data_IF_636163984344
#
_entry.id   IF_636163984344
#
_cell.length_a   1.000
_cell.length_b   1.000
_cell.length_c   1.000
_cell.angle_alpha   90.00
_cell.angle_beta   90.00
_cell.angle_gamma   90.00
#
_symmetry.space_group_name_H-M   'P 1'
#
loop_
_entity.id
_entity.type
_entity.pdbx_description
1 polymer ?
#
# COMPACT_ATOMS: atom_id res chain seq x y z
N UNK A 1 63.37 4.05 -38.25
CA UNK A 1 63.53 4.74 -36.87
C UNK A 1 62.70 6.01 -37.07
N UNK A 2 61.83 5.56 -37.01
CA UNK A 2 60.28 6.98 -37.09
C UNK A 2 59.69 7.35 -35.87
N UNK A 3 59.39 8.34 -35.19
CA UNK A 3 59.19 8.34 -33.95
C UNK A 3 57.56 8.17 -33.88
N UNK A 4 57.30 8.14 -32.60
CA UNK A 4 56.10 7.82 -31.84
C UNK A 4 55.11 9.07 -31.93
N UNK A 5 53.79 8.52 -32.55
CA UNK A 5 52.60 9.55 -32.13
C UNK A 5 51.95 8.48 -31.00
N UNK A 6 52.03 9.90 -29.91
CA UNK A 6 51.47 9.75 -28.68
C UNK A 6 49.44 10.35 -29.71
N UNK A 7 48.70 9.17 -29.79
CA UNK A 7 47.74 9.74 -29.93
C UNK A 7 46.84 8.94 -28.31
N UNK A 8 46.41 10.35 -27.65
CA UNK A 8 45.82 9.73 -25.98
C UNK A 8 44.42 9.75 -26.44
N UNK A 9 44.44 9.14 -26.34
CA UNK A 9 42.51 8.20 -26.34
C UNK A 9 41.97 9.10 -24.69
N UNK A 10 40.98 9.96 -25.23
CA UNK A 10 40.27 10.49 -24.17
C UNK A 10 39.46 9.18 -23.12
N UNK A 11 39.92 8.42 -22.20
CA UNK A 11 38.75 7.43 -21.87
C UNK A 11 37.60 8.25 -21.38
N UNK A 12 36.29 7.76 -21.86
CA UNK A 12 35.62 8.20 -22.31
C UNK A 12 34.65 7.54 -21.13
N UNK A 13 34.14 8.31 -19.56
CA UNK A 13 34.05 7.27 -18.38
C UNK A 13 32.44 7.36 -18.68
N UNK A 14 32.38 5.88 -19.29
CA UNK A 14 30.87 5.43 -19.56
C UNK A 14 30.75 5.85 -17.85
N UNK A 15 29.74 6.25 -17.35
CA UNK A 15 28.40 6.13 -16.38
C UNK A 15 27.80 4.73 -16.48
N UNK A 16 28.62 3.86 -16.00
CA UNK A 16 27.72 2.74 -15.75
C UNK A 16 26.48 2.40 -15.39
N UNK A 17 25.73 2.25 -16.53
CA UNK A 17 24.51 1.69 -16.77
C UNK A 17 24.15 0.88 -15.09
N UNK A 18 23.61 1.39 -14.37
CA UNK A 18 23.57 0.42 -12.89
C UNK A 18 22.74 -0.47 -13.19
N UNK A 19 23.44 -1.34 -12.85
CA UNK A 19 23.14 -2.66 -13.68
C UNK A 19 21.59 -3.47 -13.04
N UNK A 20 20.80 -3.21 -13.43
CA UNK A 20 19.40 -3.82 -13.62
C UNK A 20 19.59 -5.65 -13.18
N UNK A 21 19.85 -5.92 -11.65
CA UNK A 21 19.89 -6.76 -11.08
C UNK A 21 18.48 -7.72 -11.64
N UNK A 22 18.08 -8.87 -12.21
CA UNK A 22 16.73 -9.42 -12.68
C UNK A 22 16.49 -10.04 -10.76
N UNK A 23 15.02 -10.09 -10.66
CA UNK A 23 14.44 -10.26 -9.58
C UNK A 23 14.76 -11.52 -9.04
N UNK A 24 14.71 -12.64 -9.54
CA UNK A 24 15.14 -14.11 -9.67
C UNK A 24 17.02 -13.90 -9.15
N UNK A 25 17.71 -13.47 -9.78
CA UNK A 25 19.28 -12.87 -9.11
C UNK A 25 19.60 -12.37 -7.92
N UNK A 26 17.93 -11.76 -7.46
CA UNK A 26 18.07 -11.03 -6.24
C UNK A 26 17.89 -11.48 -5.12
N UNK A 27 16.95 -12.39 -5.43
CA UNK A 27 16.01 -13.33 -4.47
C UNK A 27 17.43 -14.57 -4.01
N UNK A 28 18.06 -15.07 -5.38
CA UNK A 28 19.18 -16.07 -5.07
C UNK A 28 20.35 -15.23 -4.54
N UNK A 29 20.47 -14.00 -4.30
CA UNK A 29 21.86 -13.51 -4.03
C UNK A 29 21.14 -13.15 -1.98
N UNK A 30 19.62 -12.80 -2.01
CA UNK A 30 19.31 -12.56 -0.44
C UNK A 30 19.42 -14.56 -0.15
N UNK A 31 19.15 -15.33 -0.26
CA UNK A 31 18.66 -16.78 0.13
C UNK A 31 20.42 -17.01 0.31
N UNK A 32 21.77 -16.68 -0.36
CA UNK A 32 22.55 -17.08 -0.10
C UNK A 32 23.21 -16.34 1.25
N UNK A 33 23.27 -14.97 0.92
CA UNK A 33 23.31 -14.18 1.92
C UNK A 33 22.75 -14.97 3.76
N UNK A 34 21.04 -15.06 3.27
CA UNK A 34 20.63 -15.50 4.87
C UNK A 34 21.74 -17.04 5.14
N UNK A 35 22.05 -17.99 4.24
CA UNK A 35 23.14 -19.21 4.44
C UNK A 35 24.39 -18.74 5.16
N UNK A 36 24.61 -17.70 4.48
CA UNK A 36 26.26 -17.54 5.03
C UNK A 36 25.40 -16.47 6.38
N UNK A 37 24.94 -16.33 6.70
CA UNK A 37 24.82 -15.68 7.95
C UNK A 37 24.49 -16.79 9.10
N UNK A 38 23.60 -17.94 8.42
CA UNK A 38 23.03 -19.17 9.48
C UNK A 38 24.51 -19.93 10.08
N UNK A 39 25.40 -19.97 8.75
CA UNK A 39 26.45 -20.56 9.21
C UNK A 39 27.59 -19.62 9.72
N UNK A 40 27.49 -18.82 10.35
CA UNK A 40 28.28 -17.60 11.11
C UNK A 40 29.12 -17.33 10.08
N UNK A 41 29.35 -17.14 8.94
CA UNK A 41 30.14 -17.04 7.86
C UNK A 41 30.15 -15.37 7.50
N UNK A 42 29.22 -14.63 7.95
CA UNK A 42 28.88 -12.89 7.65
C UNK A 42 29.61 -12.51 8.31
N UNK A 43 30.18 -11.28 7.40
CA UNK A 43 30.96 -10.03 7.64
C UNK A 43 29.76 -9.02 8.19
N UNK A 44 30.51 -8.07 8.95
CA UNK A 44 29.18 -6.66 9.05
C UNK A 44 28.88 -6.31 7.49
N UNK A 45 29.50 -5.93 7.02
CA UNK A 45 29.96 -5.80 5.32
C UNK A 45 28.64 -6.45 4.67
N UNK A 46 28.81 -7.41 4.82
CA UNK A 46 28.06 -8.67 4.31
C UNK A 46 26.23 -8.56 4.72
N UNK A 47 26.31 -8.17 5.86
CA UNK A 47 25.02 -8.04 6.74
C UNK A 47 24.21 -6.77 6.08
N UNK A 48 24.69 -6.08 5.58
CA UNK A 48 25.23 -4.12 5.28
C UNK A 48 23.96 -4.42 3.90
N UNK A 49 24.84 -5.20 3.31
CA UNK A 49 24.46 -5.60 1.77
C UNK A 49 23.44 -6.39 1.73
N UNK A 50 23.20 -7.28 2.55
CA UNK A 50 21.88 -8.20 2.66
C UNK A 50 20.77 -7.71 3.18
N UNK A 51 20.94 -6.47 3.83
CA UNK A 51 19.76 -5.69 3.44
C UNK A 51 19.66 -4.37 2.95
N UNK A 52 20.45 -4.26 2.13
CA UNK A 52 20.43 -3.07 1.10
C UNK A 52 19.90 -4.13 -0.12
N UNK A 53 19.92 -5.35 -0.29
CA UNK A 53 19.46 -6.56 -1.41
C UNK A 53 18.29 -6.41 -1.00
N UNK A 54 17.33 -7.29 0.75
CA UNK A 54 16.50 -7.32 0.85
C UNK A 54 15.63 -5.84 0.65
N UNK A 55 15.85 -5.04 1.05
CA UNK A 55 15.15 -3.57 0.84
C UNK A 55 14.58 -3.54 -0.91
N UNK A 56 15.57 -3.56 -1.69
CA UNK A 56 15.66 -3.59 -3.17
C UNK A 56 14.31 -4.33 -3.67
N UNK A 57 14.55 -5.90 -3.38
CA UNK A 57 13.44 -6.85 -3.67
C UNK A 57 12.03 -6.61 -3.33
N UNK A 58 11.77 -5.48 -1.90
CA UNK A 58 10.92 -5.21 -1.34
C UNK A 58 10.24 -4.07 -2.35
N UNK A 59 11.07 -3.10 -2.39
CA UNK A 59 10.68 -1.99 -3.63
C UNK A 59 10.46 -2.72 -4.81
N UNK A 60 11.27 -3.31 -5.57
CA UNK A 60 10.32 -3.93 -6.81
C UNK A 60 9.15 -4.36 -6.53
N UNK A 61 9.24 -5.28 -5.99
CA UNK A 61 7.71 -6.60 -5.47
C UNK A 61 6.58 -5.07 -5.58
N UNK A 62 6.77 -4.22 -4.11
CA UNK A 62 5.61 -3.10 -4.37
C UNK A 62 5.41 -2.56 -5.86
N UNK A 63 6.35 -2.43 -6.49
CA UNK A 63 6.20 -2.02 -7.64
C UNK A 63 5.09 -2.82 -8.64
N UNK A 64 5.97 -3.60 -8.90
CA UNK A 64 5.02 -4.56 -9.27
C UNK A 64 3.79 -5.20 -9.17
N UNK A 65 3.52 -4.90 -7.47
CA UNK A 65 2.04 -5.23 -7.05
C UNK A 65 0.95 -4.10 -7.42
N UNK A 66 1.52 -2.92 -7.71
CA UNK A 66 1.10 -1.62 -8.11
C UNK A 66 1.12 -1.60 -9.86
N UNK A 67 1.63 -1.98 -10.57
CA UNK A 67 1.49 -2.43 -12.22
C UNK A 67 0.63 -3.91 -12.05
N UNK A 68 0.14 -4.60 -12.04
CA UNK A 68 -0.48 -5.46 -11.40
C UNK A 68 -1.87 -5.20 -11.05
N UNK A 69 -2.10 -4.30 -9.80
CA UNK A 69 -2.99 -3.60 -10.01
C UNK A 69 -3.96 -2.65 -11.17
N UNK A 70 -2.91 -1.88 -11.49
CA UNK A 70 -3.15 -0.76 -12.64
C UNK A 70 -3.53 -1.91 -14.01
N UNK A 71 -2.92 -3.03 -14.31
CA UNK A 71 -3.86 -3.08 -15.22
C UNK A 71 -4.98 -4.46 -15.01
N UNK A 72 -5.29 -4.32 -13.76
CA UNK A 72 -6.29 -5.23 -13.29
C UNK A 72 -7.51 -4.04 -13.38
N UNK A 73 -7.40 -2.72 -13.24
CA UNK A 73 -7.89 -1.31 -13.42
C UNK A 73 -8.55 -1.27 -14.41
N UNK A 74 -7.19 -1.04 -15.61
CA UNK A 74 -7.13 -1.01 -17.25
C UNK A 74 -8.09 -2.05 -17.51
N UNK A 75 -7.98 -3.47 -17.28
CA UNK A 75 -8.89 -4.43 -17.78
C UNK A 75 -10.46 -4.31 -17.60
N UNK A 76 -10.57 -3.76 -16.52
CA UNK A 76 -11.77 -3.39 -16.00
C UNK A 76 -12.32 -2.24 -17.16
N UNK A 77 -11.70 -1.13 -17.33
CA UNK A 77 -11.69 -0.13 -17.95
C UNK A 77 -11.99 -0.29 -19.64
N UNK A 78 -11.10 -1.15 -19.99
CA UNK A 78 -11.04 -1.43 -21.45
C UNK A 78 -12.27 -2.35 -21.39
N UNK A 79 -13.26 -3.13 -20.68
CA UNK A 79 -14.20 -3.96 -20.61
C UNK A 79 -14.99 -2.59 -20.85
N UNK A 80 -15.50 -1.90 -20.15
CA UNK A 80 -16.47 -0.70 -20.17
C UNK A 80 -16.22 0.05 -21.27
N UNK A 81 -15.44 0.09 -22.18
CA UNK A 81 -15.19 1.10 -22.86
C UNK A 81 -14.96 0.43 -24.25
N UNK A 82 -15.24 -0.71 -24.46
CA UNK A 82 -16.02 -1.58 -26.14
C UNK A 82 -17.30 -1.23 -26.24
N UNK A 83 -18.04 -0.39 -25.27
CA UNK A 83 -19.44 -0.20 -25.97
C UNK A 83 -19.54 1.25 -26.12
N UNK A 84 -19.21 1.21 -27.39
CA UNK A 84 -19.58 2.49 -28.13
C UNK A 84 -19.33 4.08 -27.43
N UNK A 85 -18.18 4.81 -27.77
CA UNK A 85 -18.53 6.24 -28.75
C UNK A 85 -17.58 6.30 -29.54
N UNK A 86 -17.59 6.60 -31.17
CA UNK A 86 -16.99 7.10 -31.67
C UNK A 86 -16.67 8.96 -31.71
N UNK A 87 -15.88 9.56 -30.58
CA UNK A 87 -15.83 11.23 -30.82
C UNK A 87 -14.84 11.11 -29.70
N UNK A 88 -13.77 11.00 -30.06
CA UNK A 88 -12.46 11.72 -28.98
C UNK A 88 -11.22 12.64 -30.08
N UNK A 89 -12.13 13.60 -30.81
CA UNK A 89 -11.20 14.94 -31.49
C UNK A 89 -11.28 15.49 -31.23
N UNK A 90 -12.23 16.33 -30.08
CA UNK A 90 -12.97 17.34 -30.35
C UNK A 90 -12.18 18.59 -29.16
N UNK A 91 -11.36 18.01 -28.21
CA UNK A 91 -10.53 18.50 -27.13
C UNK A 91 -9.70 19.90 -27.55
N UNK A 92 -8.81 19.59 -28.78
CA UNK A 92 -7.75 20.63 -29.05
C UNK A 92 -8.32 21.61 -29.43
N UNK A 93 -9.61 22.10 -29.85
CA UNK A 93 -9.94 23.01 -30.65
C UNK A 93 -11.17 24.28 -29.16
N UNK A 94 -11.08 23.98 -28.49
CA UNK A 94 -11.12 24.50 -26.85
C UNK A 94 -10.72 25.07 -26.25
N UNK A 95 -8.97 25.38 -26.70
CA UNK A 95 -8.50 26.51 -26.13
C UNK A 95 -7.95 27.71 -26.95
N UNK A 96 -9.14 27.74 -27.45
CA UNK A 96 -8.86 29.58 -28.20
C UNK A 96 -9.39 30.32 -27.32
N UNK A 97 -8.80 31.67 -26.80
CA UNK A 97 -8.82 32.67 -26.23
C UNK A 97 -10.49 33.31 -26.14
N UNK A 98 -10.14 34.12 -24.58
CA UNK A 98 -11.10 35.08 -24.53
C UNK A 98 -11.12 35.70 -22.99
N UNK A 99 -10.27 36.22 -22.89
CA UNK A 99 -10.09 37.98 -21.75
C UNK A 99 -11.53 38.36 -21.88
N UNK A 100 -12.37 37.96 -21.24
CA UNK A 100 -13.41 38.81 -20.68
C UNK A 100 -13.86 38.12 -19.45
N UNK A 101 -14.45 38.85 -18.38
CA UNK A 101 -14.97 39.10 -17.34
C UNK A 101 -16.28 38.59 -17.49
N UNK A 102 -16.57 37.42 -16.96
CA UNK A 102 -17.90 37.19 -17.09
C UNK A 102 -18.62 35.96 -16.25
N UNK A 103 -19.04 35.64 -14.94
CA UNK A 103 -19.07 34.94 -13.93
C UNK A 103 -20.08 33.75 -14.66
N UNK A 104 -19.73 32.44 -14.39
CA UNK A 104 -20.42 31.42 -15.17
C UNK A 104 -21.36 30.67 -14.10
N UNK A 105 -22.83 30.34 -14.52
CA UNK A 105 -23.96 30.02 -13.36
C UNK A 105 -23.87 28.85 -12.50
N UNK A 106 -24.29 28.99 -11.47
CA UNK A 106 -24.21 27.66 -10.26
C UNK A 106 -24.70 26.14 -10.82
N UNK A 107 -24.34 25.32 -11.36
CA UNK A 107 -24.08 23.81 -11.55
C UNK A 107 -24.01 23.24 -10.38
N UNK A 108 -25.05 22.53 -10.30
CA UNK A 108 -25.05 21.50 -8.50
C UNK A 108 -24.08 20.63 -8.86
N UNK A 109 -23.58 20.32 -7.62
CA UNK A 109 -22.46 19.39 -8.01
C UNK A 109 -22.76 18.38 -6.89
N UNK A 110 -22.49 17.38 -8.05
CA UNK A 110 -23.55 15.81 -7.59
C UNK A 110 -22.25 15.60 -6.99
N UNK A 111 -22.15 15.68 -5.56
CA UNK A 111 -21.00 14.99 -4.77
C UNK A 111 -20.85 13.49 -4.63
N UNK A 112 -19.85 13.49 -5.94
CA UNK A 112 -19.20 12.26 -6.50
C UNK A 112 -17.68 12.07 -5.21
N UNK A 113 -18.14 11.63 -4.42
CA UNK A 113 -17.74 11.18 -2.89
C UNK A 113 -16.08 10.38 -3.77
N UNK A 114 -15.43 10.87 -3.17
CA UNK A 114 -13.81 10.60 -3.29
C UNK A 114 -13.37 9.11 -3.95
N UNK A 115 -12.62 8.16 -4.46
CA UNK A 115 -12.47 7.30 -4.44
C UNK A 115 -12.19 6.48 -3.07
N UNK A 116 -11.50 7.00 -2.18
CA UNK A 116 -10.98 7.15 -0.79
C UNK A 116 -12.60 6.87 -0.08
N UNK A 117 -13.25 7.71 -0.64
CA UNK A 117 -14.53 7.95 0.50
C UNK A 117 -15.35 6.35 -0.30
N UNK A 118 -15.65 6.39 -1.15
CA UNK A 118 -15.85 5.01 -1.67
C UNK A 118 -15.53 3.84 -0.90
N UNK A 119 -14.05 3.82 -0.88
CA UNK A 119 -13.21 2.59 -0.29
C UNK A 119 -13.63 2.16 1.30
N UNK A 120 -14.22 3.58 1.75
CA UNK A 120 -14.26 3.42 3.30
C UNK A 120 -15.48 3.42 3.55
N UNK A 121 -16.61 2.97 2.64
CA UNK A 121 -17.44 2.51 2.75
C UNK A 121 -18.61 1.14 2.17
N UNK A 122 -17.67 0.57 1.43
CA UNK A 122 -17.26 -0.96 1.18
C UNK A 122 -17.48 -1.67 2.43
N UNK A 123 -18.06 -2.70 2.64
CA UNK A 123 -18.22 -3.94 3.36
C UNK A 123 -17.12 -4.74 3.64
N UNK A 124 -16.32 -4.82 4.78
CA UNK A 124 -15.44 -5.38 4.99
C UNK A 124 -15.65 -7.31 4.96
N UNK A 125 -14.60 -8.04 4.56
CA UNK A 125 -15.00 -9.26 4.75
C UNK A 125 -14.57 -9.84 5.83
N UNK A 126 -13.33 -9.15 6.63
CA UNK A 126 -13.34 -9.51 8.22
C UNK A 126 -13.33 -8.27 9.06
N UNK A 127 -13.23 -8.25 10.31
CA UNK A 127 -12.80 -7.36 11.18
C UNK A 127 -11.43 -7.12 11.21
N UNK A 128 -10.78 -7.86 10.85
CA UNK A 128 -8.87 -8.08 10.43
C UNK A 128 -8.91 -6.88 9.04
N UNK A 129 -9.46 -7.19 8.12
CA UNK A 129 -9.38 -6.59 6.73
C UNK A 129 -9.44 -5.22 6.62
N UNK A 130 -8.00 -4.59 6.28
CA UNK A 130 -7.68 -2.78 5.98
C UNK A 130 -7.41 -2.12 7.21
N UNK A 131 -6.79 -3.41 8.44
CA UNK A 131 -6.10 -2.84 9.59
C UNK A 131 -4.55 -2.55 9.08
N UNK A 132 -4.05 -1.45 9.41
CA UNK A 132 -2.54 -0.79 9.17
C UNK A 132 -1.85 -1.77 10.29
N UNK A 133 -0.26 -2.09 10.10
CA UNK A 133 0.67 -2.39 11.18
C UNK A 133 0.33 -1.23 12.51
N UNK A 134 0.51 -0.47 12.25
CA UNK A 134 0.48 0.76 13.26
C UNK A 134 -1.13 0.34 13.57
N UNK A 135 -2.16 0.82 12.64
CA UNK A 135 -3.45 0.34 14.00
C UNK A 135 -3.97 -1.15 14.64
N UNK A 136 -2.86 -2.01 14.59
CA UNK A 136 -2.79 -3.08 14.82
C UNK A 136 -2.16 -2.95 16.25
N UNK A 137 -0.67 -2.25 15.99
CA UNK A 137 0.12 -2.07 17.02
C UNK A 137 -0.59 -0.85 17.83
N UNK A 138 -1.33 0.18 17.63
CA UNK A 138 -2.35 1.12 18.46
C UNK A 138 -3.58 0.10 19.48
N UNK A 139 -4.24 -0.34 18.56
CA UNK A 139 -5.30 -1.58 19.16
C UNK A 139 -4.43 -2.29 20.08
N UNK A 140 -4.05 -3.39 19.86
CA UNK A 140 -2.82 -4.06 20.95
C UNK A 140 -2.45 -3.78 21.88
N UNK A 141 -1.78 -2.08 21.89
CA UNK A 141 -1.01 -1.50 23.11
C UNK A 141 -2.23 -1.48 23.99
N UNK A 142 -3.46 -0.39 23.52
CA UNK A 142 -4.24 0.40 24.07
C UNK A 142 -5.66 -0.67 24.79
N UNK A 143 -6.14 -1.28 24.12
CA UNK A 143 -7.38 -2.11 24.16
C UNK A 143 -6.88 -3.83 25.02
N UNK A 144 -5.65 -4.42 24.39
CA UNK A 144 -5.78 -5.76 24.75
C UNK A 144 -4.11 -5.74 26.03
N UNK A 145 -3.67 -4.85 26.21
CA UNK A 145 -2.14 -4.40 27.08
C UNK A 145 -1.12 -5.13 26.64
N UNK A 146 -1.10 -4.72 25.59
CA UNK A 146 0.20 -5.68 24.76
C UNK A 146 0.27 -6.97 24.26
N UNK A 147 -1.04 -7.80 24.68
CA UNK A 147 -1.44 -9.12 24.48
C UNK A 147 -1.88 -9.06 22.70
N UNK A 148 -1.14 -9.62 21.97
CA UNK A 148 -1.34 -10.04 20.47
C UNK A 148 -2.11 -11.48 20.52
N UNK A 149 -1.91 -12.18 21.40
CA UNK A 149 -2.76 -13.35 21.42
C UNK A 149 -4.26 -13.15 21.45
N UNK A 150 -4.74 -12.44 22.63
CA UNK A 150 -5.90 -11.96 22.50
C UNK A 150 -6.56 -11.32 21.96
N UNK A 151 -5.80 -9.92 21.07
CA UNK A 151 -6.10 -9.68 20.09
C UNK A 151 -6.41 -10.06 19.03
N UNK A 152 -5.89 -11.07 18.21
CA UNK A 152 -6.26 -11.93 17.10
C UNK A 152 -7.49 -13.42 17.89
N UNK A 153 -7.52 -13.29 19.25
CA UNK A 153 -8.63 -14.72 19.12
C UNK A 153 -9.79 -13.52 19.48
N UNK A 154 -9.84 -12.24 19.93
CA UNK A 154 -10.70 -11.11 19.57
C UNK A 154 -11.15 -10.87 18.47
N UNK A 155 -10.57 -10.85 17.27
CA UNK A 155 -10.93 -10.67 15.76
C UNK A 155 -11.62 -12.16 15.00
N UNK A 156 -10.88 -13.48 15.59
CA UNK A 156 -11.91 -14.48 14.84
C UNK A 156 -13.14 -14.79 15.91
N UNK A 157 -13.07 -14.14 17.12
CA UNK A 157 -14.21 -14.31 17.59
C UNK A 157 -15.40 -13.36 17.36
N UNK A 158 -15.36 -11.72 16.85
CA UNK A 158 -15.84 -10.82 16.46
C UNK A 158 -16.25 -11.25 15.06
N UNK A 159 -15.49 -12.14 14.00
CA UNK A 159 -15.49 -12.12 12.37
C UNK A 159 -17.05 -13.76 12.76
N UNK A 160 -16.43 -14.74 13.41
CA UNK A 160 -17.60 -15.15 13.83
C UNK A 160 -19.18 -15.64 14.27
N UNK A 161 -18.87 -13.60 14.98
CA UNK A 161 -20.34 -13.55 15.37
C UNK A 161 -21.19 -12.82 13.70
N UNK A 162 -22.64 -13.17 13.99
CA UNK A 162 -23.40 -12.98 12.77
C UNK A 162 -24.30 -11.66 13.12
N UNK A 163 -24.21 -10.77 14.04
CA UNK A 163 -24.61 -9.78 13.97
C UNK A 163 -24.07 -8.43 15.08
N UNK A 164 -24.11 -7.71 14.52
CA UNK A 164 -23.63 -6.39 15.05
C UNK A 164 -22.89 -6.14 16.82
N UNK A 165 -24.59 -6.24 16.94
CA UNK A 165 -25.00 -6.76 18.88
C UNK A 165 -23.97 -7.34 19.57
N UNK A 166 -23.92 -8.80 18.78
CA UNK A 166 -22.82 -9.49 19.39
C UNK A 166 -21.77 -9.96 19.19
N UNK A 167 -20.97 -8.92 18.33
CA UNK A 167 -19.89 -8.82 18.03
C UNK A 167 -19.40 -7.67 18.75
N UNK A 168 -20.29 -6.17 19.13
CA UNK A 168 -19.80 -5.55 19.94
C UNK A 168 -19.86 -5.57 21.62
N UNK A 169 -20.69 -6.97 21.64
CA UNK A 169 -20.34 -7.52 23.48
C UNK A 169 -19.39 -8.01 23.26
N UNK A 170 -19.09 -9.28 22.14
CA UNK A 170 -17.67 -10.09 22.33
C UNK A 170 -16.60 -8.66 22.38
N UNK A 171 -16.52 -8.01 22.08
CA UNK A 171 -15.55 -6.92 21.81
C UNK A 171 -15.06 -6.35 23.11
N UNK A 172 -16.70 -5.82 24.09
CA UNK A 172 -17.05 -4.94 25.37
C UNK A 172 -16.17 -5.90 26.03
N UNK A 173 -16.53 -7.63 26.21
CA UNK A 173 -15.72 -8.32 26.96
C UNK A 173 -14.22 -8.90 27.04
N UNK A 174 -13.41 -8.98 25.51
CA UNK A 174 -12.17 -9.09 25.36
C UNK A 174 -11.49 -7.64 25.83
N UNK A 175 -12.00 -6.16 26.18
CA UNK A 175 -11.18 -5.44 25.96
C UNK A 175 -10.38 -5.44 27.13
N UNK A 176 -8.92 -5.30 27.52
CA UNK A 176 -8.49 -4.96 28.84
C UNK A 176 -7.35 -3.70 28.61
N UNK A 177 -8.10 -2.64 29.00
CA UNK A 177 -7.74 -1.41 28.36
C UNK A 177 -6.01 -0.43 29.01
N UNK A 178 -5.51 -0.04 28.51
CA UNK A 178 -4.23 0.55 28.82
C UNK A 178 -4.06 2.09 28.21
N UNK A 179 -3.25 2.91 29.12
CA UNK A 179 -3.67 4.12 28.53
C UNK A 179 -4.89 5.22 29.15
N UNK A 180 -4.89 6.33 28.57
CA UNK A 180 -5.72 7.41 28.72
C UNK A 180 -7.01 7.19 28.23
N UNK A 181 -7.97 7.55 28.97
CA UNK A 181 -9.35 7.68 28.81
C UNK A 181 -9.58 8.28 27.13
N UNK A 182 -8.97 9.12 26.90
CA UNK A 182 -8.61 9.60 25.27
C UNK A 182 -8.53 9.31 24.22
N UNK A 183 -7.49 8.17 24.54
CA UNK A 183 -6.45 7.26 23.49
C UNK A 183 -8.03 6.05 23.62
N UNK A 184 -7.81 5.23 24.76
CA UNK A 184 -8.78 4.55 24.76
C UNK A 184 -10.29 4.68 23.86
N UNK A 185 -11.15 6.00 24.51
CA UNK A 185 -12.33 5.91 23.84
C UNK A 185 -12.34 6.64 22.60
N UNK A 186 -11.17 6.98 21.56
CA UNK A 186 -10.62 7.02 20.16
C UNK A 186 -10.05 5.41 20.10
N UNK A 187 -9.99 4.39 20.16
CA UNK A 187 -9.49 3.34 20.18
C UNK A 187 -10.85 2.73 20.04
N UNK A 188 -11.92 2.51 20.55
CA UNK A 188 -12.79 1.89 20.63
C UNK A 188 -13.82 2.24 19.53
N UNK A 189 -14.20 3.61 19.53
CA UNK A 189 -15.05 4.05 18.29
C UNK A 189 -14.36 3.87 17.10
N UNK A 190 -13.21 3.94 16.80
CA UNK A 190 -12.54 3.47 15.44
C UNK A 190 -12.71 1.89 15.23
N UNK A 191 -12.80 1.25 16.26
CA UNK A 191 -12.95 -0.11 16.19
C UNK A 191 -14.42 -0.73 16.04
N UNK A 192 -15.73 0.37 16.55
CA UNK A 192 -16.80 -0.01 16.57
C UNK A 192 -16.93 0.46 14.91
N UNK A 193 -16.66 1.30 14.52
CA UNK A 193 -16.95 1.45 12.76
C UNK A 193 -16.39 0.69 12.10
N UNK A 194 -15.60 -0.15 12.56
CA UNK A 194 -15.05 -1.33 11.45
C UNK A 194 -16.00 -2.13 11.97
N UNK A 195 -16.51 -2.81 13.27
CA UNK A 195 -17.86 -3.75 13.58
C UNK A 195 -18.58 -3.19 12.64
N UNK A 196 -19.54 -2.20 12.51
CA UNK A 196 -20.77 -1.71 12.12
C UNK A 196 -20.47 -1.94 9.95
N UNK A 197 -19.04 -1.60 9.64
CA UNK A 197 -18.77 -1.79 8.37
C UNK A 197 -18.58 -3.25 7.82
N UNK A 198 -18.27 -4.14 8.77
CA UNK A 198 -18.39 -5.30 8.43
C UNK A 198 -19.99 -6.39 8.06
N UNK A 199 -20.59 -5.86 9.19
CA UNK A 199 -21.71 -6.11 9.40
C UNK A 199 -23.06 -5.34 8.24
N UNK A 200 -22.41 -4.39 7.47
CA UNK A 200 -23.45 -3.73 6.74
C UNK A 200 -24.44 -3.88 5.70
N UNK A 201 -23.87 -5.35 5.51
CA UNK A 201 -24.11 -6.46 3.87
C UNK A 201 -25.98 -6.46 4.64
#
# INVERSE_FOLDING_TARGET
MGGVYLASKMTESKMTDEKHIPLENLAAQIEQGVRDMQSGNMSQEGMEQLQIKSRDLHERLTILRFKAFEAMVNLDETVRLNKGDESQTNLIDSIAEVTAIEKPPKSKKKNRKSLVESLQSLPLSSIGEGLTILDRANFTSTLFSNNTKNFNDMLDSVDACSHVEAACDVFQKSINTMGTKAEIKSAIEGFKVRISRRFQS
#
